data_IF_475242556006
#
_entry.id   IF_475242556006
#
_cell.length_a   1.000
_cell.length_b   1.000
_cell.length_c   1.000
_cell.angle_alpha   90.00
_cell.angle_beta   90.00
_cell.angle_gamma   90.00
#
_symmetry.space_group_name_H-M   'P 1'
#
loop_
_entity.id
_entity.type
_entity.pdbx_description
1 polymer ?
#
# COMPACT_ATOMS: atom_id res chain seq x y z
N UNK A 1 -31.73 -64.39 -33.57
CA UNK A 1 -32.87 -63.06 -32.46
C UNK A 1 -31.58 -62.74 -32.08
N UNK A 2 -31.02 -61.10 -32.75
CA UNK A 2 -31.79 -59.95 -32.53
C UNK A 2 -31.60 -59.48 -31.18
N UNK A 3 -31.04 -58.39 -30.61
CA UNK A 3 -31.23 -57.16 -30.84
C UNK A 3 -30.21 -55.95 -30.91
N UNK A 4 -30.17 -55.25 -31.78
CA UNK A 4 -29.46 -54.14 -31.53
C UNK A 4 -29.01 -53.12 -30.43
N UNK A 5 -28.06 -52.58 -30.06
CA UNK A 5 -27.33 -51.28 -29.18
C UNK A 5 -27.59 -50.27 -29.94
N UNK A 6 -28.45 -49.07 -29.24
CA UNK A 6 -28.54 -47.93 -29.54
C UNK A 6 -26.68 -47.51 -28.86
N UNK A 7 -25.57 -46.77 -29.86
CA UNK A 7 -24.91 -45.83 -29.29
C UNK A 7 -25.47 -44.53 -29.05
N UNK A 8 -25.72 -43.52 -27.94
CA UNK A 8 -25.78 -42.68 -27.49
C UNK A 8 -24.15 -42.04 -26.82
N UNK A 9 -23.61 -41.04 -28.04
CA UNK A 9 -22.67 -40.38 -28.01
C UNK A 9 -23.08 -39.33 -26.92
N UNK A 10 -22.71 -39.37 -26.02
CA UNK A 10 -22.78 -37.83 -25.24
C UNK A 10 -21.18 -37.61 -24.93
N UNK A 11 -21.49 -36.08 -26.47
CA UNK A 11 -20.11 -35.29 -26.60
C UNK A 11 -19.54 -34.49 -25.25
N UNK A 12 -18.44 -34.59 -24.72
CA UNK A 12 -18.09 -34.13 -23.36
C UNK A 12 -17.81 -32.67 -24.04
N UNK A 13 -18.94 -31.84 -23.80
CA UNK A 13 -18.28 -30.15 -24.08
C UNK A 13 -16.74 -30.00 -22.61
N UNK A 14 -16.00 -29.89 -23.57
CA UNK A 14 -14.81 -29.74 -23.29
C UNK A 14 -15.20 -27.74 -22.33
N UNK A 15 -15.27 -28.04 -20.73
CA UNK A 15 -14.79 -26.83 -20.14
C UNK A 15 -13.78 -26.35 -20.58
N UNK A 16 -13.75 -25.19 -21.06
CA UNK A 16 -12.83 -24.03 -21.25
C UNK A 16 -12.62 -23.66 -20.13
N UNK A 17 -11.24 -24.28 -19.51
CA UNK A 17 -10.46 -24.23 -18.33
C UNK A 17 -10.56 -22.71 -18.44
N UNK A 18 -11.00 -21.64 -17.85
CA UNK A 18 -10.91 -20.05 -17.50
C UNK A 18 -10.29 -20.39 -16.56
N UNK A 19 -8.93 -19.85 -16.05
CA UNK A 19 -7.57 -19.83 -15.16
C UNK A 19 -7.99 -18.71 -15.27
N UNK A 20 -8.94 -18.72 -14.02
CA UNK A 20 -9.41 -17.45 -12.96
C UNK A 20 -7.80 -17.39 -12.31
N UNK A 21 -7.51 -16.39 -12.53
CA UNK A 21 -5.61 -15.86 -11.54
C UNK A 21 -6.50 -15.78 -10.07
N UNK A 22 -5.57 -16.84 -9.56
CA UNK A 22 -5.89 -16.72 -8.08
C UNK A 22 -6.00 -14.93 -7.27
N UNK A 23 -7.67 -14.00 -7.55
CA UNK A 23 -7.66 -13.15 -6.57
C UNK A 23 -9.04 -12.63 -7.89
N UNK A 24 -10.07 -12.45 -7.13
CA UNK A 24 -10.87 -12.08 -8.13
C UNK A 24 -11.04 -10.65 -8.38
N UNK A 25 -11.95 -9.94 -9.24
CA UNK A 25 -11.79 -8.73 -9.18
C UNK A 25 -11.62 -7.96 -8.42
N UNK A 26 -12.06 -8.10 -6.99
CA UNK A 26 -11.77 -7.25 -6.04
C UNK A 26 -10.39 -7.42 -5.60
N UNK A 27 -9.73 -8.31 -5.64
CA UNK A 27 -8.35 -8.52 -5.30
C UNK A 27 -7.20 -7.73 -6.16
N UNK A 28 -7.63 -8.25 -7.45
CA UNK A 28 -6.85 -7.21 -8.76
C UNK A 28 -7.25 -5.31 -8.33
N UNK A 29 -8.59 -5.50 -7.98
CA UNK A 29 -8.54 -3.64 -7.68
C UNK A 29 -7.47 -3.17 -6.55
N UNK A 30 -7.46 -4.10 -5.07
CA UNK A 30 -6.45 -3.64 -4.18
C UNK A 30 -5.46 -3.79 -4.76
N UNK A 31 -4.74 -4.39 -5.70
CA UNK A 31 -3.31 -4.67 -5.93
C UNK A 31 -3.30 -3.26 -6.90
N UNK A 32 -3.86 -2.59 -7.77
CA UNK A 32 -4.00 -1.30 -8.79
C UNK A 32 -4.04 -0.41 -7.76
N UNK A 33 -4.72 -0.19 -6.34
CA UNK A 33 -4.96 0.75 -5.70
C UNK A 33 -3.50 1.27 -4.46
N UNK A 34 -3.10 -0.28 -4.15
CA UNK A 34 -2.53 -0.10 -2.87
C UNK A 34 -1.21 -1.21 -3.24
N UNK A 35 -0.76 -1.78 -4.36
CA UNK A 35 0.06 -2.08 -5.01
C UNK A 35 0.31 -3.59 -4.72
N UNK A 36 -0.33 -3.94 -3.40
CA UNK A 36 -0.23 -5.71 -3.30
C UNK A 36 -1.77 -5.68 -2.56
N UNK A 37 -2.42 -6.94 -2.25
CA UNK A 37 -3.30 -7.33 -1.75
C UNK A 37 -3.54 -7.29 -0.51
N UNK A 38 -5.01 -6.74 0.20
CA UNK A 38 -4.71 -7.00 1.85
C UNK A 38 -4.74 -8.03 2.73
N UNK A 39 -4.43 -9.30 1.60
CA UNK A 39 -4.16 -10.51 1.98
C UNK A 39 -2.84 -10.26 2.28
N UNK A 40 -2.34 -10.31 1.51
CA UNK A 40 -0.65 -10.26 1.54
C UNK A 40 0.00 -9.18 2.60
N UNK A 41 -0.37 -8.09 2.66
CA UNK A 41 -0.14 -7.18 3.76
C UNK A 41 -0.24 -7.37 5.10
N UNK A 42 -1.25 -8.15 5.19
CA UNK A 42 -2.25 -8.16 6.73
C UNK A 42 -1.58 -9.40 7.10
N UNK A 43 -1.22 -10.33 6.04
CA UNK A 43 -0.45 -11.64 6.53
C UNK A 43 1.18 -11.12 6.78
N UNK A 44 1.79 -10.55 6.07
CA UNK A 44 3.19 -10.01 6.54
C UNK A 44 3.02 -9.28 7.84
N UNK A 45 2.31 -8.70 8.28
CA UNK A 45 2.37 -7.78 9.57
C UNK A 45 2.26 -8.97 10.57
N UNK A 46 0.78 -10.06 10.30
CA UNK A 46 0.47 -10.66 11.65
C UNK A 46 1.78 -11.87 11.98
N UNK A 47 2.44 -11.86 10.72
CA UNK A 47 4.14 -12.93 10.80
C UNK A 47 4.94 -12.03 11.39
N UNK A 48 5.03 -10.85 11.18
CA UNK A 48 6.41 -9.75 11.82
C UNK A 48 5.90 -9.70 13.26
N UNK A 49 4.82 -9.36 13.67
CA UNK A 49 4.51 -8.95 14.92
C UNK A 49 4.31 -10.51 15.65
N UNK A 50 3.87 -11.55 15.12
CA UNK A 50 3.18 -12.32 15.51
C UNK A 50 2.08 -12.75 16.46
N UNK A 51 1.57 -11.79 15.75
CA UNK A 51 -0.30 -11.69 15.66
C UNK A 51 -0.99 -12.32 15.15
N UNK A 52 -1.82 -13.11 15.88
CA UNK A 52 -3.64 -12.96 15.48
C UNK A 52 -4.22 -12.33 14.83
N UNK A 53 -5.00 -12.68 13.76
CA UNK A 53 -5.90 -11.91 12.86
C UNK A 53 -6.96 -10.96 14.42
N UNK A 54 -7.64 -11.47 14.84
CA UNK A 54 -8.25 -10.82 15.68
C UNK A 54 -6.93 -9.57 17.07
N UNK A 55 -5.97 -9.96 17.19
CA UNK A 55 -4.98 -9.10 17.87
C UNK A 55 -4.71 -8.35 16.61
N UNK A 56 -4.25 -8.10 15.87
CA UNK A 56 -4.02 -7.17 14.44
C UNK A 56 -5.49 -6.27 14.33
N UNK A 57 -6.78 -6.90 14.34
CA UNK A 57 -7.67 -6.32 13.91
C UNK A 57 -7.73 -4.94 14.74
N UNK A 58 -8.08 -5.49 16.26
CA UNK A 58 -7.72 -4.82 17.67
C UNK A 58 -6.83 -3.37 17.38
N UNK A 59 -5.56 -3.47 17.34
CA UNK A 59 -4.50 -2.99 17.39
C UNK A 59 -4.54 -1.62 15.61
N UNK A 60 -5.38 -2.11 14.48
CA UNK A 60 -5.41 -1.34 13.59
C UNK A 60 -7.21 -0.81 13.90
N UNK A 61 -8.11 -0.91 14.78
CA UNK A 61 -9.08 -0.58 15.24
C UNK A 61 -9.88 -0.62 14.17
N UNK A 62 -9.87 -1.89 13.41
CA UNK A 62 -10.77 -3.13 13.04
C UNK A 62 -11.99 -3.98 13.79
N UNK A 63 -12.77 -4.62 12.97
CA UNK A 63 -13.41 -5.95 14.01
C UNK A 63 -13.15 -6.77 13.44
N UNK A 64 -12.65 -8.18 13.87
CA UNK A 64 -11.90 -9.35 13.24
C UNK A 64 -12.59 -10.06 11.15
N UNK A 65 -14.22 -9.72 11.62
CA UNK A 65 -14.94 -9.84 10.43
C UNK A 65 -14.81 -9.15 9.56
N UNK A 66 -14.11 -7.61 9.52
CA UNK A 66 -13.67 -6.61 8.55
C UNK A 66 -12.29 -7.28 7.90
N UNK A 67 -11.37 -7.66 8.93
CA UNK A 67 -10.15 -7.73 8.37
C UNK A 67 -10.41 -9.02 7.40
N UNK A 68 -11.35 -10.26 8.32
CA UNK A 68 -11.55 -11.55 7.36
C UNK A 68 -11.97 -11.13 6.11
N UNK A 69 -13.04 -9.71 5.62
CA UNK A 69 -13.75 -9.66 4.30
C UNK A 69 -12.17 -8.84 3.31
N UNK A 70 -11.32 -8.00 4.54
CA UNK A 70 -10.64 -7.75 3.45
C UNK A 70 -9.76 -8.51 2.98
N UNK A 71 -8.92 -9.64 3.93
CA UNK A 71 -7.96 -11.20 3.73
C UNK A 71 -8.66 -11.48 2.37
N UNK A 72 -10.20 -12.16 2.24
CA UNK A 72 -10.76 -12.92 1.33
C UNK A 72 -11.21 -12.31 0.33
N UNK A 73 -10.72 -10.73 -0.06
CA UNK A 73 -11.20 -10.07 -0.70
C UNK A 73 -12.58 -9.60 -1.33
N UNK A 74 -13.47 -9.65 -0.47
CA UNK A 74 -15.28 -9.11 -0.34
C UNK A 74 -14.75 -7.38 0.19
N UNK A 75 -13.68 -6.88 -0.10
CA UNK A 75 -13.73 -5.89 0.54
C UNK A 75 -12.58 -5.34 -0.18
N UNK A 76 -12.99 -3.86 -0.76
CA UNK A 76 -11.35 -3.57 -1.51
C UNK A 76 -10.93 -2.73 -0.47
N UNK A 77 -11.12 -1.93 -0.01
CA UNK A 77 -10.53 -0.70 0.41
C UNK A 77 -11.12 -0.24 1.93
N UNK A 78 -9.49 0.20 3.04
CA UNK A 78 -10.00 0.67 4.26
C UNK A 78 -10.56 1.99 3.89
N UNK A 79 -11.81 2.47 4.45
CA UNK A 79 -12.71 3.80 3.97
C UNK A 79 -11.68 4.62 5.41
N UNK A 80 -11.62 4.24 6.25
CA UNK A 80 -11.17 4.47 7.63
C UNK A 80 -10.08 5.75 7.45
N UNK A 81 -9.29 6.49 7.39
CA UNK A 81 -7.70 7.08 6.90
C UNK A 81 -7.00 6.62 8.37
N UNK A 82 -7.44 6.44 9.60
CA UNK A 82 -6.77 6.11 10.65
C UNK A 82 -6.57 5.03 10.92
N UNK A 83 -7.34 4.10 10.21
CA UNK A 83 -6.88 2.62 10.16
C UNK A 83 -5.96 2.06 9.38
N UNK A 84 -5.96 3.02 7.85
CA UNK A 84 -5.24 3.10 6.95
C UNK A 84 -3.92 3.46 7.30
N UNK A 85 -3.71 4.63 8.44
CA UNK A 85 -2.46 5.40 8.76
C UNK A 85 -1.58 4.26 9.84
N UNK A 86 -2.65 3.19 10.58
CA UNK A 86 -2.03 2.44 11.51
C UNK A 86 -1.14 1.29 10.70
N UNK A 87 -2.10 1.02 9.38
CA UNK A 87 -1.78 -0.47 9.24
C UNK A 87 -0.22 0.42 8.34
N UNK A 88 -0.25 1.36 7.61
CA UNK A 88 1.02 1.72 7.39
C UNK A 88 2.72 1.99 8.30
N UNK A 89 2.04 2.71 9.47
CA UNK A 89 2.80 2.42 10.36
C UNK A 89 3.72 1.30 10.65
N UNK A 90 2.73 -0.02 10.90
CA UNK A 90 3.11 -1.12 11.16
C UNK A 90 4.06 -1.41 10.26
N UNK A 91 3.63 -1.28 8.67
CA UNK A 91 4.54 -1.74 7.83
C UNK A 91 5.82 -0.92 8.06
N UNK A 92 6.40 0.29 8.09
CA UNK A 92 6.77 1.33 8.53
C UNK A 92 8.40 0.55 9.65
N UNK A 93 7.22 -0.13 10.37
CA UNK A 93 8.32 -0.52 11.77
C UNK A 93 8.28 -1.89 11.40
N UNK A 94 8.00 -2.45 11.10
CA UNK A 94 8.38 -4.13 10.27
C UNK A 94 9.76 -4.39 10.08
N UNK A 95 10.37 -3.09 9.52
CA UNK A 95 12.06 -3.03 9.63
C UNK A 95 13.08 -2.29 10.54
N UNK A 96 12.14 -2.34 11.77
CA UNK A 96 13.22 -2.04 13.09
C UNK A 96 13.81 -3.57 13.39
N UNK A 97 14.87 -3.29 13.76
CA UNK A 97 16.05 -4.07 14.17
C UNK A 97 15.10 -5.09 15.67
N UNK A 98 14.81 -4.45 16.34
CA UNK A 98 13.74 -5.09 17.62
C UNK A 98 12.75 -6.08 17.28
N UNK A 99 12.06 -5.42 16.14
CA UNK A 99 10.84 -6.14 15.57
C UNK A 99 11.32 -7.37 14.41
N UNK A 100 12.18 -7.01 14.12
CA UNK A 100 12.96 -8.30 13.11
C UNK A 100 13.38 -9.66 14.11
N UNK A 101 13.95 -8.91 14.41
CA UNK A 101 14.62 -9.95 16.10
C UNK A 101 13.51 -10.78 16.79
N UNK A 102 12.55 -10.14 16.29
CA UNK A 102 11.44 -10.49 16.91
C UNK A 102 11.14 -10.80 18.75
N UNK A 103 11.59 -9.59 19.21
CA UNK A 103 11.88 -8.75 20.77
C UNK A 103 10.17 -8.55 21.03
N UNK A 104 9.75 -9.75 22.23
CA UNK A 104 8.32 -9.06 22.34
C UNK A 104 8.12 -7.72 23.13
N UNK A 105 9.62 -7.30 24.00
CA UNK A 105 9.52 -6.20 23.96
C UNK A 105 9.08 -5.00 23.57
N UNK A 106 9.93 -4.71 22.07
CA UNK A 106 9.77 -3.73 21.46
C UNK A 106 8.42 -4.23 20.57
N UNK A 107 8.07 -5.28 20.11
CA UNK A 107 7.04 -5.94 19.83
C UNK A 107 5.60 -4.88 20.19
N UNK A 108 5.39 -4.90 21.62
CA UNK A 108 4.65 -4.97 22.57
C UNK A 108 4.39 -3.19 22.35
N UNK A 109 5.50 -2.54 22.52
CA UNK A 109 5.42 -1.21 22.53
C UNK A 109 5.46 -0.51 21.09
N UNK A 110 5.86 -1.13 20.20
CA UNK A 110 4.87 -0.44 18.96
C UNK A 110 3.66 -0.89 19.02
N UNK A 111 3.23 -1.60 19.09
CA UNK A 111 1.56 -2.12 19.19
C UNK A 111 0.78 -1.39 20.18
N UNK A 112 1.18 -0.95 21.10
CA UNK A 112 0.76 0.19 22.05
C UNK A 112 0.63 1.13 21.70
N UNK A 113 2.35 1.38 21.43
CA UNK A 113 2.40 3.07 20.50
C UNK A 113 1.08 3.41 19.09
N UNK A 114 1.61 2.16 18.17
CA UNK A 114 0.19 2.54 17.19
C UNK A 114 -1.32 2.08 17.01
N UNK A 115 -1.65 1.55 18.31
CA UNK A 115 -3.32 1.19 19.27
C UNK A 115 -3.13 3.14 20.15
N UNK A 116 -2.31 3.29 20.94
CA UNK A 116 -3.08 4.61 21.22
C UNK A 116 -2.49 6.12 20.42
N UNK A 117 -2.12 5.74 19.35
CA UNK A 117 -2.39 6.86 17.78
C UNK A 117 -3.07 7.26 17.56
N UNK A 118 -3.99 8.25 17.80
CA UNK A 118 -5.27 9.15 16.98
C UNK A 118 -4.48 9.69 15.69
N UNK A 119 -4.43 8.76 14.82
CA UNK A 119 -3.72 9.87 13.66
C UNK A 119 -5.06 11.10 13.52
N UNK A 120 -4.53 11.97 13.62
CA UNK A 120 -5.43 13.30 13.15
C UNK A 120 -4.99 13.47 11.42
N UNK A 121 -5.83 13.20 10.92
CA UNK A 121 -5.74 13.58 9.03
C UNK A 121 -5.55 15.24 9.58
N UNK A 122 -4.65 15.68 10.00
CA UNK A 122 -3.69 17.01 9.51
C UNK A 122 -2.82 16.34 8.56
N UNK A 123 -3.00 17.14 7.08
CA UNK A 123 -1.90 17.39 6.61
C UNK A 123 -1.08 17.43 7.66
N UNK A 124 -0.71 15.99 8.32
CA UNK A 124 0.86 16.56 8.75
C UNK A 124 2.46 16.61 7.87
N UNK A 125 2.12 17.81 7.87
CA UNK A 125 3.97 18.01 7.51
C UNK A 125 4.71 17.00 8.07
N UNK A 126 5.02 15.89 7.50
CA UNK A 126 6.06 15.19 8.07
C UNK A 126 7.33 16.09 8.44
N UNK A 127 7.57 16.13 9.80
CA UNK A 127 9.33 16.52 10.44
C UNK A 127 10.34 17.03 9.19
N UNK A 128 10.95 17.84 8.57
CA UNK A 128 11.75 17.27 7.66
C UNK A 128 12.63 16.39 7.91
N UNK A 129 12.55 15.94 9.22
CA UNK A 129 13.78 15.40 10.05
C UNK A 129 14.00 13.41 9.78
N UNK A 130 12.60 13.43 9.36
CA UNK A 130 12.14 11.72 9.05
C UNK A 130 12.12 11.84 7.33
N UNK A 131 12.42 12.53 6.45
CA UNK A 131 12.70 12.38 5.20
C UNK A 131 14.09 11.70 5.31
N UNK A 132 14.27 10.21 4.21
CA UNK A 132 15.63 9.65 4.53
C UNK A 132 16.43 10.46 3.29
N UNK A 133 17.61 10.31 4.02
CA UNK A 133 18.75 11.16 2.67
C UNK A 133 18.27 10.85 1.21
N UNK A 134 18.56 12.01 0.59
CA UNK A 134 18.30 11.42 -0.83
C UNK A 134 16.57 11.75 -1.61
N UNK A 135 15.49 11.80 -0.71
CA UNK A 135 14.37 11.88 -1.20
C UNK A 135 13.69 12.95 -1.45
N UNK A 136 13.94 14.20 -0.98
CA UNK A 136 14.05 15.44 -1.67
C UNK A 136 14.46 15.69 -2.96
N UNK A 137 15.82 15.41 -3.10
CA UNK A 137 16.83 15.43 -4.31
C UNK A 137 15.85 14.52 -5.25
N UNK A 138 15.17 12.98 -4.95
CA UNK A 138 15.03 12.12 -6.07
C UNK A 138 13.33 12.96 -6.44
N UNK A 139 12.96 13.37 -5.31
CA UNK A 139 11.22 13.97 -5.87
C UNK A 139 11.69 15.01 -6.64
N UNK A 140 12.83 15.98 -6.60
CA UNK A 140 13.27 17.30 -7.44
C UNK A 140 13.27 16.97 -8.55
N UNK A 141 14.35 15.75 -8.73
CA UNK A 141 14.45 15.07 -10.05
C UNK A 141 13.36 14.61 -10.95
N UNK A 142 12.81 14.12 -10.49
CA UNK A 142 11.25 13.51 -10.91
C UNK A 142 10.57 14.51 -11.56
N UNK A 143 10.24 15.64 -10.62
CA UNK A 143 9.43 16.81 -10.74
C UNK A 143 10.71 17.70 -11.80
N UNK A 144 11.59 17.72 -12.03
CA UNK A 144 12.44 18.40 -13.02
C UNK A 144 12.27 17.67 -14.45
N UNK A 145 11.91 16.52 -14.27
CA UNK A 145 11.58 15.69 -15.51
C UNK A 145 10.39 15.26 -15.94
N UNK A 146 9.41 15.70 -15.45
CA UNK A 146 7.95 16.26 -15.70
C UNK A 146 7.42 17.17 -16.15
N UNK A 147 8.16 18.33 -16.29
CA UNK A 147 7.56 19.54 -16.58
C UNK A 147 8.43 20.41 -16.94
N UNK A 148 8.32 21.04 -18.05
CA UNK A 148 9.02 22.37 -18.12
C UNK A 148 9.67 23.08 -16.75
N UNK A 149 10.67 24.12 -17.04
CA UNK A 149 10.53 24.95 -15.71
C UNK A 149 9.88 25.72 -15.30
N UNK A 150 9.12 26.43 -16.42
CA UNK A 150 8.34 27.79 -16.57
C UNK A 150 6.82 26.93 -15.96
N UNK A 151 6.59 26.18 -16.60
CA UNK A 151 4.99 25.06 -15.69
C UNK A 151 4.96 25.14 -14.24
N UNK A 152 6.20 24.50 -13.70
CA UNK A 152 6.92 24.02 -12.23
C UNK A 152 6.45 25.82 -11.62
N UNK A 153 6.92 26.84 -12.14
CA UNK A 153 7.36 27.88 -11.50
C UNK A 153 5.61 28.40 -11.28
N UNK A 154 4.70 28.11 -12.37
CA UNK A 154 3.43 28.55 -12.49
C UNK A 154 2.90 27.90 -11.39
N UNK A 155 2.65 26.17 -11.10
CA UNK A 155 2.39 25.31 -10.68
C UNK A 155 2.91 25.98 -8.39
N UNK A 156 3.69 26.09 -8.72
CA UNK A 156 4.40 26.57 -7.13
C UNK A 156 3.61 28.38 -6.83
N UNK A 157 3.20 28.93 -7.31
CA UNK A 157 2.72 29.94 -7.44
C UNK A 157 1.01 29.77 -7.33
N UNK A 158 0.80 28.88 -7.92
CA UNK A 158 -0.88 28.46 -7.11
C UNK A 158 -0.77 27.74 -5.96
N UNK A 159 0.41 27.49 -4.91
CA UNK A 159 0.04 26.89 -3.86
C UNK A 159 1.40 27.50 -2.89
N UNK A 160 1.71 28.79 -2.98
CA UNK A 160 2.48 29.60 -2.11
C UNK A 160 2.29 29.06 0.11
N UNK A 161 3.36 28.97 0.09
CA UNK A 161 3.58 29.19 1.57
C UNK A 161 3.63 27.43 1.64
N UNK A 162 3.83 26.43 0.74
CA UNK A 162 3.61 24.95 0.88
C UNK A 162 4.67 24.33 0.50
N UNK A 163 5.45 23.23 1.29
CA UNK A 163 6.59 22.32 0.96
C UNK A 163 6.49 22.15 -0.62
N UNK A 164 5.20 21.56 -1.37
CA UNK A 164 5.17 21.41 -2.41
C UNK A 164 5.37 22.61 -3.35
N UNK A 165 5.35 24.07 -3.11
CA UNK A 165 5.98 25.04 -3.51
C UNK A 165 6.96 25.10 -3.90
N UNK A 166 7.64 24.40 -2.49
CA UNK A 166 9.91 24.57 -2.48
C UNK A 166 10.20 23.60 -3.32
N UNK A 167 9.53 22.19 -3.45
CA UNK A 167 9.63 21.29 -3.81
C UNK A 167 9.73 21.88 -5.45
N UNK A 168 9.08 22.48 -5.79
CA UNK A 168 8.50 22.77 -7.85
C UNK A 168 9.30 23.92 -7.88
N UNK A 169 9.64 24.78 -6.98
CA UNK A 169 10.67 25.69 -7.25
C UNK A 169 12.54 25.35 -7.33
N UNK A 170 12.77 24.35 -6.43
CA UNK A 170 13.76 23.51 -6.43
C UNK A 170 14.03 22.91 -7.82
N UNK A 171 12.84 22.26 -8.03
CA UNK A 171 12.74 21.10 -9.22
C UNK A 171 12.81 22.03 -10.93
N UNK A 172 12.74 23.68 -10.52
CA UNK A 172 12.58 25.01 -11.67
C UNK A 172 13.96 25.66 -11.44
N UNK A 173 14.62 25.28 -10.76
CA UNK A 173 15.86 25.83 -10.33
C UNK A 173 16.71 24.53 -10.97
N UNK A 174 16.79 23.44 -10.73
CA UNK A 174 17.77 22.46 -11.50
C UNK A 174 17.86 22.02 -12.88
N UNK A 175 18.02 23.40 -13.57
CA UNK A 175 18.26 23.17 -14.78
C UNK A 175 19.64 22.20 -15.27
N UNK A 176 19.40 21.17 -15.80
CA UNK A 176 20.05 20.07 -16.21
C UNK A 176 21.10 20.06 -16.79
N UNK A 177 21.85 20.49 -16.23
CA UNK A 177 23.41 20.26 -16.61
C UNK A 177 23.93 18.74 -17.04
N UNK A 178 23.09 18.78 -18.52
CA UNK A 178 23.52 17.66 -19.34
C UNK A 178 24.69 17.90 -19.59
N UNK A 179 25.81 16.90 -19.18
CA UNK A 179 26.92 17.02 -19.82
C UNK A 179 26.77 16.54 -21.14
N UNK A 180 27.35 17.78 -22.37
CA UNK A 180 27.52 17.18 -23.33
C UNK A 180 29.01 16.37 -23.32
N UNK A 181 29.31 15.57 -23.75
CA UNK A 181 30.18 14.78 -24.27
C UNK A 181 29.40 13.14 -24.56
#
# INVERSE_FOLDING_TARGET
MQIAQRKSGRAVLATSDRHHPPGGPTVTRQVDLYGLSWSDRLHRLMAAYRLTQARLAAVIGLSAPMVSQLISGQRVKITNPAVYARVVRLEELCGSPGVQAGDPVEIDRVLADVTAATPTLTTAVMPAEARRPGEREQAIRYLAGLAPPAVLRSAAAAVPGTDLADLLRAAAGSDGSRPLG
#
